data_IF_520054660038
#
_entry.id   IF_520054660038
#
_cell.length_a   1.000
_cell.length_b   1.000
_cell.length_c   1.000
_cell.angle_alpha   90.00
_cell.angle_beta   90.00
_cell.angle_gamma   90.00
#
_symmetry.space_group_name_H-M   'P 1'
#
loop_
_entity.id
_entity.type
_entity.pdbx_description
1 polymer ?
#
# COMPACT_ATOMS: atom_id res chain seq x y z
N UNK A 1 10.80 -18.51 2.16
CA UNK A 1 12.22 -17.96 2.29
C UNK A 1 11.88 -16.52 2.53
N UNK A 2 11.33 -15.85 1.63
CA UNK A 2 10.52 -14.58 1.93
C UNK A 2 9.78 -13.72 2.74
N UNK A 3 8.78 -14.82 3.41
CA UNK A 3 8.00 -14.97 4.74
C UNK A 3 9.20 -14.79 5.71
N UNK A 4 9.87 -15.78 5.64
CA UNK A 4 10.83 -16.04 7.15
C UNK A 4 11.37 -15.08 7.10
N UNK A 5 12.16 -14.49 5.95
CA UNK A 5 13.34 -14.01 6.05
C UNK A 5 12.71 -12.11 6.73
N UNK A 6 11.42 -12.11 5.98
CA UNK A 6 10.61 -10.47 6.31
C UNK A 6 10.46 -10.63 8.25
N UNK A 7 10.12 -12.23 8.89
CA UNK A 7 9.87 -12.58 10.01
C UNK A 7 10.96 -12.40 10.97
N UNK A 8 12.17 -12.78 10.34
CA UNK A 8 13.44 -12.38 10.98
C UNK A 8 13.89 -11.01 11.28
N UNK A 9 13.52 -10.14 10.02
CA UNK A 9 13.47 -8.70 10.10
C UNK A 9 13.00 -8.27 11.05
N UNK A 10 11.55 -8.30 11.11
CA UNK A 10 10.72 -7.74 12.15
C UNK A 10 11.13 -7.93 13.42
N UNK A 11 11.19 -9.18 13.70
CA UNK A 11 11.60 -10.17 15.47
C UNK A 11 13.35 -8.71 15.45
N UNK A 12 14.33 -8.40 14.17
CA UNK A 12 15.48 -8.17 14.78
C UNK A 12 15.12 -6.36 15.20
N UNK A 13 14.10 -6.02 14.02
CA UNK A 13 13.80 -4.29 14.49
C UNK A 13 13.37 -4.34 15.45
N UNK A 14 12.23 -5.32 16.48
CA UNK A 14 11.38 -5.34 17.41
C UNK A 14 12.43 -5.36 18.77
N UNK A 15 13.70 -5.94 18.47
CA UNK A 15 14.68 -6.24 19.45
C UNK A 15 15.29 -4.87 19.32
N UNK A 16 15.70 -4.46 18.21
CA UNK A 16 16.53 -3.56 17.76
C UNK A 16 15.61 -1.85 18.81
N UNK A 17 14.35 -2.15 18.52
CA UNK A 17 13.26 -1.09 19.42
C UNK A 17 13.65 -1.06 20.74
N UNK A 18 13.48 -2.12 21.20
CA UNK A 18 13.29 -2.39 22.86
C UNK A 18 14.68 -1.93 22.97
N UNK A 19 15.57 -2.43 23.10
CA UNK A 19 17.31 -2.44 23.45
C UNK A 19 17.42 -0.68 23.38
N UNK A 20 17.04 0.08 21.92
CA UNK A 20 17.05 1.76 21.64
C UNK A 20 16.23 1.99 23.07
N UNK A 21 15.32 2.29 23.23
CA UNK A 21 14.29 2.45 24.39
C UNK A 21 15.02 2.35 25.54
N UNK A 22 15.09 0.75 25.61
CA UNK A 22 15.85 0.45 27.25
C UNK A 22 17.47 1.29 27.57
N UNK A 23 17.97 1.66 26.32
CA UNK A 23 19.60 2.31 26.93
C UNK A 23 19.67 3.67 26.34
N UNK A 24 18.59 4.32 25.57
CA UNK A 24 17.86 5.87 25.65
C UNK A 24 16.85 6.18 26.01
N UNK A 25 17.03 6.30 27.52
CA UNK A 25 16.51 6.90 28.55
C UNK A 25 16.67 8.22 28.82
N UNK A 26 17.19 8.95 28.40
CA UNK A 26 18.40 10.04 28.32
C UNK A 26 17.10 11.04 27.82
N UNK A 27 17.13 12.30 28.74
CA UNK A 27 15.91 13.71 28.96
C UNK A 27 16.62 14.84 27.95
N UNK A 28 15.83 14.91 27.39
CA UNK A 28 15.90 15.93 26.31
C UNK A 28 15.32 16.94 26.78
N UNK A 29 14.97 18.31 26.22
CA UNK A 29 14.31 19.36 26.08
C UNK A 29 14.44 19.78 25.18
N UNK A 30 12.92 19.82 23.97
CA UNK A 30 13.53 20.30 22.12
C UNK A 30 12.65 21.78 22.92
N UNK A 31 14.34 22.95 22.15
CA UNK A 31 13.75 24.12 22.39
C UNK A 31 13.28 24.90 20.87
N UNK A 32 12.12 25.45 20.98
CA UNK A 32 11.94 25.87 19.36
C UNK A 32 11.85 27.41 19.48
N UNK A 33 11.25 28.06 18.46
CA UNK A 33 11.07 29.69 18.15
C UNK A 33 10.09 29.98 19.31
N UNK A 34 10.56 31.74 19.81
CA UNK A 34 9.73 32.17 21.09
C UNK A 34 10.00 31.73 22.31
N UNK A 35 10.93 31.32 22.49
CA UNK A 35 11.29 30.57 24.19
C UNK A 35 10.47 29.15 24.28
N UNK A 36 9.60 28.61 23.21
CA UNK A 36 8.89 27.40 23.44
C UNK A 36 9.70 26.09 24.00
N UNK A 37 9.68 25.69 25.18
CA UNK A 37 9.91 24.48 25.65
C UNK A 37 9.19 23.37 25.90
N UNK A 38 9.53 21.55 25.26
CA UNK A 38 8.89 20.71 25.92
C UNK A 38 9.29 20.82 27.51
N UNK A 39 8.38 19.99 28.33
CA UNK A 39 8.87 19.03 29.62
C UNK A 39 10.14 18.39 28.93
N UNK A 40 11.00 18.07 29.86
CA UNK A 40 11.83 17.12 29.39
C UNK A 40 11.02 15.50 28.96
N UNK A 41 11.43 14.78 27.82
CA UNK A 41 11.00 13.79 27.32
C UNK A 41 12.32 12.87 26.82
N UNK A 42 11.39 11.59 27.37
CA UNK A 42 12.81 10.41 26.43
C UNK A 42 13.37 10.66 25.12
N UNK A 43 14.47 10.44 25.01
CA UNK A 43 14.95 10.39 23.49
C UNK A 43 14.66 9.30 22.60
N UNK A 44 13.72 8.03 23.30
CA UNK A 44 13.00 6.84 22.56
C UNK A 44 11.99 7.26 22.30
N UNK A 45 11.13 8.32 23.00
CA UNK A 45 10.06 8.72 22.64
C UNK A 45 9.76 9.34 21.41
N UNK A 46 10.77 10.58 20.88
CA UNK A 46 10.73 11.28 19.73
C UNK A 46 11.38 10.61 19.20
N UNK A 47 12.38 9.56 18.91
CA UNK A 47 12.53 8.13 17.68
C UNK A 47 11.45 8.10 17.47
N UNK A 48 10.72 6.99 18.69
CA UNK A 48 9.63 6.20 18.17
C UNK A 48 8.50 6.84 17.11
N UNK A 49 8.12 8.26 17.75
CA UNK A 49 7.00 8.72 17.18
C UNK A 49 7.65 9.26 15.98
N UNK A 50 8.65 9.89 15.28
CA UNK A 50 9.42 9.76 13.85
C UNK A 50 9.27 8.83 13.21
N UNK A 51 9.70 7.27 13.72
CA UNK A 51 9.67 6.20 13.24
C UNK A 51 8.36 5.47 12.50
N UNK A 52 7.00 6.21 13.79
CA UNK A 52 6.24 5.48 13.47
C UNK A 52 5.19 6.10 12.69
N UNK A 53 5.31 7.83 12.46
CA UNK A 53 4.96 8.74 11.59
C UNK A 53 5.25 8.26 9.86
N UNK A 54 6.53 7.93 10.34
CA UNK A 54 6.64 7.78 8.63
C UNK A 54 6.39 6.24 8.12
N UNK A 55 6.01 5.38 9.57
CA UNK A 55 5.32 4.06 8.99
C UNK A 55 3.86 4.32 8.15
N UNK A 56 3.39 5.05 9.56
CA UNK A 56 1.73 5.56 9.43
C UNK A 56 1.35 5.90 7.60
N UNK A 57 2.22 7.19 7.59
CA UNK A 57 2.40 7.85 5.95
C UNK A 57 2.48 6.53 5.00
N UNK A 58 3.24 5.93 5.03
CA UNK A 58 3.29 4.71 4.31
C UNK A 58 2.63 3.89 3.99
N UNK A 59 2.02 3.51 5.17
CA UNK A 59 0.55 2.42 5.26
C UNK A 59 -0.59 3.27 5.03
N UNK A 60 -0.17 4.48 4.90
CA UNK A 60 -1.86 5.70 4.88
C UNK A 60 -1.63 5.52 2.87
N UNK A 61 -0.26 5.67 2.53
CA UNK A 61 -0.42 5.86 1.11
C UNK A 61 -0.59 4.51 0.58
N UNK A 62 -0.35 3.31 0.70
CA UNK A 62 -0.55 1.94 0.29
C UNK A 62 -2.50 1.77 0.04
N UNK A 63 -2.98 2.22 1.03
CA UNK A 63 -4.18 2.17 1.15
C UNK A 63 -5.15 2.63 0.19
N UNK A 64 -4.21 4.23 0.31
CA UNK A 64 -5.06 5.05 -1.27
C UNK A 64 -4.89 4.28 -2.74
N UNK A 65 -3.34 4.21 -2.41
CA UNK A 65 -3.28 2.89 -4.07
C UNK A 65 -3.94 1.76 -4.04
N UNK A 66 -4.24 1.16 -3.30
CA UNK A 66 -4.97 0.19 -3.20
C UNK A 66 -5.85 0.43 -3.99
N UNK A 67 -6.78 1.44 -3.01
CA UNK A 67 -8.49 2.08 -3.53
C UNK A 67 -8.47 2.15 -4.94
N UNK A 68 -7.21 3.20 -5.67
CA UNK A 68 -7.19 3.46 -6.80
C UNK A 68 -7.05 2.34 -7.82
N UNK A 69 -6.32 1.29 -7.57
CA UNK A 69 -5.79 0.13 -8.46
C UNK A 69 -7.72 -0.62 -8.44
N UNK A 70 -8.34 -0.84 -7.10
CA UNK A 70 -9.38 -1.53 -7.03
C UNK A 70 -10.09 -0.51 -7.68
N UNK A 71 -10.49 0.56 -8.03
CA UNK A 71 -11.53 1.29 -8.82
C UNK A 71 -10.39 1.07 -10.29
N UNK A 72 -9.54 1.51 -10.69
CA UNK A 72 -8.99 1.07 -12.32
C UNK A 72 -9.46 -0.09 -13.05
N UNK A 73 -9.05 -1.23 -12.05
CA UNK A 73 -9.22 -2.45 -11.90
C UNK A 73 -10.84 -2.75 -12.64
N UNK A 74 -11.69 -2.26 -11.87
CA UNK A 74 -13.39 -2.88 -12.27
C UNK A 74 -13.58 -1.89 -13.95
N UNK A 75 -12.78 -0.51 -13.95
CA UNK A 75 -13.17 -0.03 -14.77
C UNK A 75 -12.74 -0.71 -16.19
N UNK A 76 -11.75 -1.28 -16.11
CA UNK A 76 -11.14 -1.97 -17.63
C UNK A 76 -11.97 -3.50 -17.09
N UNK A 77 -12.51 -4.21 -16.54
CA UNK A 77 -13.58 -5.34 -16.46
C UNK A 77 -14.84 -4.77 -17.34
N UNK A 78 -15.02 -3.52 -17.02
CA UNK A 78 -16.60 -3.21 -17.51
C UNK A 78 -16.08 -2.92 -18.89
N UNK A 79 -14.74 -2.26 -19.14
CA UNK A 79 -14.80 -2.16 -20.73
C UNK A 79 -14.23 -3.13 -21.27
N UNK A 80 -13.70 -4.28 -21.14
CA UNK A 80 -13.69 -5.64 -21.40
C UNK A 80 -15.42 -6.01 -21.72
N UNK A 81 -16.39 -5.77 -20.79
CA UNK A 81 -17.32 -6.68 -20.87
C UNK A 81 -18.04 -5.81 -21.94
N UNK A 82 -18.03 -4.63 -22.51
CA UNK A 82 -18.66 -3.57 -23.41
C UNK A 82 -18.24 -4.12 -25.12
N UNK A 83 -16.93 -3.79 -24.49
CA UNK A 83 -16.56 -4.89 -25.96
C UNK A 83 -16.77 -6.24 -26.37
N UNK A 84 -17.10 -6.43 -25.61
CA UNK A 84 -17.54 -8.37 -25.63
C UNK A 84 -19.03 -8.15 -26.01
N UNK A 85 -19.55 -7.55 -25.71
CA UNK A 85 -20.97 -7.51 -25.73
C UNK A 85 -21.12 -6.59 -27.38
N UNK A 86 -20.16 -5.66 -27.67
CA UNK A 86 -20.57 -5.01 -28.69
C UNK A 86 -19.83 -5.72 -30.17
N UNK A 87 -18.86 -7.03 -29.95
CA UNK A 87 -18.27 -7.99 -30.45
C UNK A 87 -19.27 -9.29 -30.81
N UNK A 88 -20.26 -9.57 -29.96
CA UNK A 88 -20.96 -10.47 -30.24
C UNK A 88 -21.66 -10.53 -31.36
N UNK A 89 -22.85 -9.39 -31.92
CA UNK A 89 -23.34 -9.71 -33.13
C UNK A 89 -22.41 -9.38 -34.09
N UNK A 90 -21.01 -9.15 -34.41
CA UNK A 90 -20.21 -9.61 -35.84
C UNK A 90 -19.94 -10.72 -35.33
N UNK A 91 -19.88 -11.34 -34.76
CA UNK A 91 -19.26 -12.88 -34.24
C UNK A 91 -20.29 -13.53 -34.73
N UNK A 92 -21.66 -13.55 -34.59
CA UNK A 92 -22.91 -14.32 -35.03
C UNK A 92 -23.32 -14.14 -36.15
N UNK A 93 -23.01 -13.03 -37.09
CA UNK A 93 -22.92 -12.60 -38.25
C UNK A 93 -22.20 -13.56 -39.08
N UNK A 94 -20.52 -13.59 -38.82
CA UNK A 94 -19.72 -14.25 -39.32
C UNK A 94 -19.88 -15.89 -39.18
N UNK A 95 -20.29 -16.06 -37.76
CA UNK A 95 -20.94 -17.96 -38.04
C UNK A 95 -22.19 -18.09 -38.73
N UNK A 96 -23.20 -16.63 -39.43
CA UNK A 96 -24.31 -17.31 -40.11
C UNK A 96 -24.02 -17.34 -41.24
N UNK A 97 -23.15 -16.34 -41.79
CA UNK A 97 -22.47 -16.36 -43.17
C UNK A 97 -21.74 -17.41 -43.26
N UNK A 98 -20.74 -18.38 -42.48
CA UNK A 98 -19.87 -19.29 -42.70
C UNK A 98 -20.95 -20.49 -43.03
N UNK A 99 -21.63 -20.66 -41.60
CA UNK A 99 -22.87 -21.43 -42.36
C UNK A 99 -23.71 -21.95 -43.08
N UNK A 100 -23.58 -20.73 -44.00
CA UNK A 100 -24.32 -21.03 -45.67
C UNK A 100 -23.50 -20.88 -46.48
N UNK A 101 -22.25 -20.75 -46.09
CA UNK A 101 -21.57 -20.90 -47.25
C UNK A 101 -21.10 -22.42 -48.00
N UNK A 102 -21.10 -23.01 -46.66
CA UNK A 102 -21.21 -24.59 -46.55
C UNK A 102 -21.82 -25.14 -46.86
N UNK A 103 -23.21 -24.98 -47.40
CA UNK A 103 -24.23 -25.26 -47.71
C UNK A 103 -24.49 -25.10 -49.33
N UNK A 104 -23.74 -24.81 -50.03
CA UNK A 104 -23.68 -24.32 -51.21
C UNK A 104 -22.40 -25.68 -51.47
#
# INVERSE_FOLDING_TARGET
>A
MVKLAKAIFLTLLFILGITFATENTGWVVLRYYFGLETPPIPIFLLVLFSVLSGVFLAGVGFLIDERSLKKALREKEREITSLQKEMQPYREREQTMAGIATKE
#
